data_IF_555005481018
#
_entry.id   IF_555005481018
#
_cell.length_a   1.000
_cell.length_b   1.000
_cell.length_c   1.000
_cell.angle_alpha   90.00
_cell.angle_beta   90.00
_cell.angle_gamma   90.00
#
_symmetry.space_group_name_H-M   'P 1'
#
loop_
_entity.id
_entity.type
_entity.pdbx_description
1 polymer ?
#
# COMPACT_ATOMS: atom_id res chain seq x y z
N UNK A 1 8.46 1.34 -38.10
CA UNK A 1 9.29 3.22 -37.34
C UNK A 1 7.56 3.06 -36.73
N UNK A 2 7.23 2.95 -35.71
CA UNK A 2 5.77 2.96 -35.10
C UNK A 2 6.16 4.48 -34.22
N UNK A 3 5.03 4.94 -34.65
CA UNK A 3 4.90 6.45 -33.81
C UNK A 3 4.58 5.97 -32.59
N UNK A 4 5.73 6.63 -31.80
CA UNK A 4 5.75 6.74 -30.50
C UNK A 4 4.56 8.20 -29.95
N UNK A 5 3.31 7.67 -29.79
CA UNK A 5 2.59 9.42 -29.22
C UNK A 5 3.08 9.56 -28.03
N UNK A 6 4.02 10.60 -28.44
CA UNK A 6 4.62 11.26 -27.29
C UNK A 6 3.10 12.32 -26.63
N UNK A 7 1.90 11.45 -26.14
CA UNK A 7 1.01 11.90 -25.53
C UNK A 7 1.94 12.49 -23.77
N UNK A 8 1.39 13.58 -23.53
CA UNK A 8 1.91 13.88 -21.93
C UNK A 8 1.37 13.09 -20.59
N UNK A 9 1.61 12.85 -19.99
CA UNK A 9 0.77 11.76 -18.85
C UNK A 9 -0.21 12.54 -18.14
N UNK A 10 -1.44 12.05 -18.32
CA UNK A 10 -2.48 12.39 -17.99
C UNK A 10 -2.50 12.69 -15.95
N UNK A 11 -2.44 14.01 -15.59
CA UNK A 11 -2.70 13.75 -14.30
C UNK A 11 -3.70 13.62 -13.35
N UNK A 12 -3.75 12.34 -12.58
CA UNK A 12 -4.95 11.87 -11.57
C UNK A 12 -5.12 12.65 -10.35
N UNK A 13 -5.80 13.77 -10.24
CA UNK A 13 -6.27 14.89 -9.60
C UNK A 13 -6.84 13.67 -8.21
N UNK A 14 -7.99 12.70 -8.55
CA UNK A 14 -8.61 12.36 -7.15
C UNK A 14 -9.09 10.80 -7.57
N UNK A 15 -9.38 9.57 -6.66
CA UNK A 15 -9.65 8.73 -7.01
C UNK A 15 -10.65 8.73 -7.61
N UNK A 16 -11.15 7.49 -8.55
CA UNK A 16 -12.58 7.54 -8.72
C UNK A 16 -13.62 7.56 -8.54
N UNK A 17 -13.58 6.84 -7.07
CA UNK A 17 -14.96 6.86 -5.95
C UNK A 17 -14.53 8.13 -5.10
N UNK A 18 -13.64 9.05 -5.75
CA UNK A 18 -13.47 10.30 -4.13
C UNK A 18 -12.30 9.92 -3.62
N UNK A 19 -12.30 10.92 -2.53
CA UNK A 19 -11.30 11.04 -1.77
C UNK A 19 -12.02 10.75 0.05
N UNK A 20 -11.80 9.31 0.26
CA UNK A 20 -12.56 8.81 1.44
C UNK A 20 -12.09 9.60 2.71
N UNK A 21 -13.16 9.45 3.42
CA UNK A 21 -13.02 9.74 5.45
C UNK A 21 -11.77 8.62 6.11
N UNK A 22 -11.29 9.02 6.76
CA UNK A 22 -10.73 8.05 7.63
C UNK A 22 -11.32 7.53 8.67
N UNK A 23 -12.00 6.19 8.74
CA UNK A 23 -12.27 5.35 9.49
C UNK A 23 -11.31 4.95 10.90
N UNK A 24 -11.85 5.60 12.09
CA UNK A 24 -11.52 5.37 13.03
C UNK A 24 -12.34 4.90 14.59
N UNK A 25 -13.57 4.52 14.01
CA UNK A 25 -14.14 3.64 14.43
C UNK A 25 -14.74 2.88 14.48
N UNK A 26 -14.55 1.42 15.45
CA UNK A 26 -15.04 0.15 15.37
C UNK A 26 -16.38 -0.32 14.36
N UNK A 27 -17.30 0.73 14.80
CA UNK A 27 -18.09 0.39 13.23
C UNK A 27 -18.03 0.83 12.19
N UNK A 28 -17.12 1.71 11.70
CA UNK A 28 -16.82 2.09 10.31
C UNK A 28 -15.41 0.71 10.25
N UNK A 29 -14.73 0.33 10.89
CA UNK A 29 -13.71 -0.85 10.78
C UNK A 29 -14.60 -1.91 10.48
N UNK A 30 -15.70 -2.65 11.13
CA UNK A 30 -16.61 -3.75 10.72
C UNK A 30 -16.86 -3.57 9.45
N UNK A 31 -17.59 -2.11 8.71
CA UNK A 31 -18.17 -1.92 7.67
C UNK A 31 -17.12 -2.09 6.60
N UNK A 32 -16.06 -2.09 6.96
CA UNK A 32 -14.73 -2.29 5.94
C UNK A 32 -14.40 -3.41 5.94
N UNK A 33 -14.47 -3.97 6.57
CA UNK A 33 -14.35 -5.80 6.57
C UNK A 33 -15.69 -5.82 5.93
N UNK A 34 -16.64 -5.93 6.34
CA UNK A 34 -17.95 -6.37 5.59
C UNK A 34 -17.34 -6.03 3.71
N UNK A 35 -17.32 -5.26 3.64
CA UNK A 35 -16.98 -4.92 2.10
C UNK A 35 -16.46 -5.09 1.35
N UNK A 36 -14.76 -5.58 2.34
CA UNK A 36 -13.81 -6.31 2.28
C UNK A 36 -13.76 -7.59 1.70
N UNK A 37 -14.89 -8.30 2.47
CA UNK A 37 -15.36 -9.85 2.40
C UNK A 37 -16.09 -9.99 1.36
N UNK A 38 -16.99 -8.90 1.01
CA UNK A 38 -17.78 -9.37 -0.30
C UNK A 38 -17.09 -8.59 -1.27
N UNK A 39 -15.89 -8.38 -1.58
CA UNK A 39 -15.03 -8.22 -2.64
C UNK A 39 -14.67 -8.83 -3.29
N UNK A 40 -13.51 -8.93 -4.37
CA UNK A 40 -12.87 -9.80 -5.28
C UNK A 40 -11.32 -9.45 -5.77
N UNK A 41 -10.59 -10.14 -6.09
CA UNK A 41 -9.19 -10.06 -6.51
C UNK A 41 -8.60 -9.79 -5.61
N UNK A 42 -7.54 -9.06 -5.91
CA UNK A 42 -6.41 -8.61 -5.05
C UNK A 42 -6.66 -7.33 -4.25
N UNK A 43 -6.03 -7.26 -2.68
CA UNK A 43 -5.91 -6.36 -2.31
C UNK A 43 -4.79 -5.17 -2.38
N UNK A 44 -5.06 -4.06 -2.97
CA UNK A 44 -3.85 -2.78 -2.79
C UNK A 44 -3.92 -2.33 -1.73
N UNK A 45 -2.53 -2.71 -0.72
CA UNK A 45 -2.66 -1.99 0.42
C UNK A 45 -0.94 -1.12 0.50
N UNK A 46 -1.28 -0.01 1.05
CA UNK A 46 -0.05 0.72 1.73
C UNK A 46 -0.03 1.27 2.91
N UNK A 47 0.95 2.33 3.67
CA UNK A 47 1.10 2.39 5.26
C UNK A 47 1.79 4.11 4.67
N UNK A 48 1.10 4.90 5.69
CA UNK A 48 2.00 6.23 5.95
C UNK A 48 2.43 5.91 7.55
N UNK A 49 3.92 7.20 7.69
CA UNK A 49 4.32 7.07 8.79
C UNK A 49 4.76 8.21 9.19
N UNK A 50 4.92 8.79 10.39
CA UNK A 50 5.38 9.84 10.88
C UNK A 50 6.70 9.94 10.91
N UNK A 51 7.50 9.67 9.96
CA UNK A 51 9.11 8.98 9.83
C UNK A 51 9.52 10.94 10.23
N UNK A 52 10.32 10.91 10.92
CA UNK A 52 11.04 12.35 11.43
C UNK A 52 9.89 13.55 12.19
N UNK A 53 9.05 13.06 12.59
CA UNK A 53 8.21 13.26 13.72
C UNK A 53 8.35 12.93 14.81
N UNK A 54 7.90 11.59 14.66
CA UNK A 54 7.74 10.38 16.46
C UNK A 54 9.18 9.72 16.00
N UNK A 55 9.38 9.44 17.37
CA UNK A 55 10.48 8.49 17.39
C UNK A 55 9.75 7.27 17.67
N UNK A 56 9.36 5.94 16.44
CA UNK A 56 8.72 5.00 16.32
C UNK A 56 8.81 4.84 14.70
N UNK A 57 8.10 3.12 14.77
CA UNK A 57 7.73 2.75 13.43
C UNK A 57 6.14 2.36 13.06
N UNK A 58 5.53 2.63 13.56
CA UNK A 58 4.16 2.72 13.76
C UNK A 58 3.64 3.10 12.20
N UNK A 59 2.56 2.44 11.80
CA UNK A 59 1.62 2.91 10.69
C UNK A 59 0.84 4.00 11.61
N UNK A 60 0.50 5.44 11.01
CA UNK A 60 -0.44 6.43 11.49
C UNK A 60 -1.56 6.25 10.43
N UNK A 61 -1.64 6.42 8.88
CA UNK A 61 -2.83 5.44 8.21
C UNK A 61 -2.22 4.32 7.33
N UNK A 62 -3.04 3.56 7.48
CA UNK A 62 -2.77 2.18 6.31
C UNK A 62 -4.18 2.68 5.34
N UNK A 63 -4.08 2.74 4.07
CA UNK A 63 -4.76 2.28 2.54
C UNK A 63 -5.33 1.37 2.22
N UNK A 64 -6.43 0.69 1.88
CA UNK A 64 -6.43 -0.19 0.81
C UNK A 64 -7.74 -0.10 0.05
N UNK A 65 -7.20 -0.72 -0.78
CA UNK A 65 -8.33 -1.11 -1.54
C UNK A 65 -8.57 -2.52 -2.84
N UNK A 66 -9.84 -3.09 -2.66
CA UNK A 66 -9.90 -3.88 -3.69
C UNK A 66 -11.34 -3.95 -4.10
N UNK A 67 -11.10 -4.37 -5.14
CA UNK A 67 -12.39 -4.54 -6.31
C UNK A 67 -14.09 -4.74 -5.82
N UNK A 68 -14.86 -3.77 -5.95
CA UNK A 68 -16.01 -3.64 -5.14
C UNK A 68 -16.43 -3.31 -4.03
N UNK A 69 -14.94 -3.40 -3.11
CA UNK A 69 -14.93 -2.12 -1.56
C UNK A 69 -14.92 -1.39 -2.13
N UNK A 70 -13.91 -0.51 -2.90
CA UNK A 70 -13.48 0.72 -3.51
C UNK A 70 -12.44 0.99 -2.27
N UNK A 71 -11.90 2.39 -2.00
CA UNK A 71 -11.10 2.75 -1.16
C UNK A 71 -11.11 3.09 0.62
N UNK A 72 -10.66 2.31 1.30
CA UNK A 72 -10.52 2.43 2.64
C UNK A 72 -9.30 3.47 3.54
N UNK A 73 -9.65 4.14 4.22
CA UNK A 73 -8.35 4.69 4.70
C UNK A 73 -8.58 4.72 6.20
N UNK A 74 -7.76 4.15 6.76
CA UNK A 74 -7.74 3.17 8.38
C UNK A 74 -6.88 4.55 9.06
N UNK A 75 -7.52 4.48 10.51
CA UNK A 75 -6.56 5.00 11.29
C UNK A 75 -6.11 3.57 12.28
N UNK A 76 -4.82 3.21 12.59
CA UNK A 76 -4.70 1.86 12.95
C UNK A 76 -4.53 2.40 14.50
N UNK A 77 -3.87 3.29 14.91
CA UNK A 77 -3.57 3.96 15.93
C UNK A 77 -5.15 4.22 17.08
N UNK A 78 -6.23 4.93 16.31
CA UNK A 78 -7.45 4.61 17.09
C UNK A 78 -8.31 3.71 16.97
N UNK A 79 -8.37 2.82 16.06
CA UNK A 79 -9.19 1.57 15.83
C UNK A 79 -8.47 0.32 16.93
N UNK A 80 -7.05 0.84 17.09
CA UNK A 80 -6.02 -0.41 18.10
C UNK A 80 -6.73 0.27 19.83
N UNK A 81 -6.49 1.52 19.92
CA UNK A 81 -7.11 2.01 20.83
C UNK A 81 -8.40 1.84 21.26
N UNK A 82 -9.09 1.45 20.36
CA UNK A 82 -10.37 1.49 20.65
C UNK A 82 -10.96 -0.36 20.60
N UNK A 83 -9.63 -1.39 20.47
CA UNK A 83 -9.72 -2.79 20.36
C UNK A 83 -10.36 -3.55 19.32
N UNK A 84 -10.00 -2.81 18.37
CA UNK A 84 -10.03 -3.31 17.02
C UNK A 84 -9.43 -5.07 16.77
N UNK A 85 -9.99 -5.50 16.50
CA UNK A 85 -9.40 -6.74 16.37
C UNK A 85 -9.28 -7.31 14.37
N UNK A 86 -7.44 -7.05 14.53
CA UNK A 86 -6.88 -6.97 12.66
C UNK A 86 -7.29 -8.82 12.62
N UNK A 87 -7.47 -9.36 12.64
CA UNK A 87 -7.70 -10.50 12.45
C UNK A 87 -8.91 -10.51 11.96
N UNK A 88 -10.17 -10.12 12.11
CA UNK A 88 -11.25 -9.76 11.27
C UNK A 88 -10.73 -8.63 9.95
N UNK A 89 -9.63 -7.85 9.75
CA UNK A 89 -9.18 -7.60 8.31
C UNK A 89 -8.61 -8.87 7.72
N UNK A 90 -7.69 -10.01 8.51
CA UNK A 90 -6.87 -10.89 7.59
C UNK A 90 -8.41 -11.60 7.24
N UNK A 91 -9.20 -12.09 7.92
CA UNK A 91 -10.33 -13.15 7.66
C UNK A 91 -11.33 -12.52 6.59
N UNK A 92 -11.43 -10.82 6.66
CA UNK A 92 -12.07 -10.70 5.24
C UNK A 92 -11.35 -10.44 4.64
N UNK A 93 -9.97 -10.55 4.13
CA UNK A 93 -9.16 -10.57 2.90
C UNK A 93 -8.82 -11.37 2.71
N UNK A 94 -9.20 -12.74 3.48
CA UNK A 94 -8.35 -14.38 3.18
C UNK A 94 -7.64 -14.46 2.01
N UNK A 95 -7.30 -15.29 1.27
CA UNK A 95 -6.45 -15.99 0.63
C UNK A 95 -6.07 -14.74 -0.60
N UNK A 96 -6.55 -13.72 -0.60
CA UNK A 96 -6.15 -12.84 -1.62
C UNK A 96 -4.99 -12.08 -1.82
N UNK A 97 -4.06 -11.89 -2.85
CA UNK A 97 -2.93 -11.40 -3.04
C UNK A 97 -2.67 -9.91 -2.65
N UNK A 98 -1.71 -9.27 -1.85
CA UNK A 98 -1.42 -8.03 -1.26
C UNK A 98 -0.57 -7.61 -2.32
N UNK A 99 -1.21 -6.08 -2.71
CA UNK A 99 -0.44 -5.71 -4.13
C UNK A 99 0.24 -4.21 -3.24
N UNK A 100 1.23 -4.32 -3.10
CA UNK A 100 2.02 -3.61 -2.38
C UNK A 100 3.22 -2.35 -3.48
N UNK A 101 3.94 -1.26 -2.78
CA UNK A 101 4.69 -0.89 -3.89
C UNK A 101 6.19 -1.03 -2.72
N UNK A 102 7.15 -1.31 -2.56
CA UNK A 102 8.29 -1.68 -1.59
C UNK A 102 7.73 -2.00 -0.83
N UNK A 103 7.17 -3.26 -0.52
CA UNK A 103 6.97 -3.91 0.50
C UNK A 103 7.59 -4.05 1.81
N UNK A 104 8.86 -4.27 1.53
CA UNK A 104 9.88 -4.04 2.90
C UNK A 104 9.48 -2.67 4.03
N UNK A 105 9.22 -1.09 3.19
CA UNK A 105 8.91 -0.60 4.06
C UNK A 105 7.15 -0.73 5.24
N UNK A 106 6.38 -1.20 4.10
CA UNK A 106 5.28 -1.39 5.01
C UNK A 106 4.92 -2.95 5.75
N UNK A 107 5.42 -4.53 4.90
CA UNK A 107 5.33 -5.49 5.94
C UNK A 107 5.89 -5.42 7.47
N UNK A 108 7.00 -4.56 7.88
CA UNK A 108 7.04 -4.59 9.47
C UNK A 108 6.14 -4.16 9.89
N UNK A 109 5.25 -2.80 9.50
CA UNK A 109 4.40 -2.05 10.40
C UNK A 109 3.02 -3.36 10.45
N UNK A 110 3.07 -3.19 9.34
CA UNK A 110 1.88 -4.83 9.17
C UNK A 110 1.98 -5.68 10.06
N UNK A 111 2.96 -6.64 10.35
CA UNK A 111 3.57 -7.36 11.29
C UNK A 111 2.86 -7.13 12.73
N UNK A 112 3.16 -5.51 13.19
CA UNK A 112 3.47 -5.58 14.29
C UNK A 112 1.96 -4.91 15.20
N UNK A 113 1.24 -4.92 13.57
CA UNK A 113 -0.48 -5.01 13.73
C UNK A 113 -1.00 -6.37 14.10
N UNK A 114 -0.39 -7.40 13.61
CA UNK A 114 -1.13 -8.53 13.35
C UNK A 114 -1.51 -8.90 11.96
N UNK A 115 -1.06 -7.79 10.99
CA UNK A 115 -1.91 -7.90 9.39
C UNK A 115 -1.06 -9.16 9.05
N UNK A 116 -1.79 -9.41 8.24
CA UNK A 116 -0.70 -11.55 7.50
C UNK A 116 -0.90 -11.25 6.21
N UNK A 117 -0.32 -11.16 5.47
CA UNK A 117 -0.48 -11.22 3.95
C UNK A 117 -0.27 -12.84 3.52
N UNK A 118 -1.23 -13.12 2.89
CA UNK A 118 -0.20 -15.07 2.75
C UNK A 118 0.21 -14.66 1.05
N UNK A 119 0.00 -13.72 0.30
CA UNK A 119 0.29 -13.95 -1.17
C UNK A 119 0.86 -12.27 -0.87
N UNK A 120 1.80 -12.20 -2.14
CA UNK A 120 2.46 -10.88 -2.31
C UNK A 120 2.30 -10.85 -3.64
N UNK A 121 2.34 -9.10 -4.11
CA UNK A 121 2.70 -8.61 -5.49
C UNK A 121 3.24 -7.37 -5.20
N UNK A 122 4.43 -7.48 -5.37
CA UNK A 122 5.16 -5.97 -5.03
C UNK A 122 5.55 -5.20 -6.40
N UNK A 123 5.32 -4.54 -6.94
CA UNK A 123 5.57 -3.70 -8.30
C UNK A 123 6.86 -2.56 -8.29
N UNK A 124 7.23 -2.51 -7.23
CA UNK A 124 8.77 -1.94 -7.34
C UNK A 124 9.52 -3.45 -7.63
N UNK A 125 9.25 -4.73 -7.01
CA UNK A 125 10.38 -6.10 -7.40
C UNK A 125 10.13 -5.71 -9.07
N UNK A 126 8.68 -6.08 -9.26
CA UNK A 126 8.39 -6.51 -10.41
C UNK A 126 8.67 -5.76 -11.74
N UNK A 127 8.93 -3.93 -11.51
CA UNK A 127 9.28 -3.05 -12.57
C UNK A 127 10.99 -3.09 -12.14
N UNK A 128 11.90 -3.55 -11.19
CA UNK A 128 13.38 -4.31 -11.43
C UNK A 128 13.21 -5.12 -12.35
N UNK A 129 12.58 -6.56 -12.35
CA UNK A 129 12.47 -7.60 -13.03
C UNK A 129 12.36 -7.68 -14.49
N UNK A 130 11.30 -6.28 -14.68
CA UNK A 130 11.02 -5.97 -16.03
C UNK A 130 12.19 -4.98 -16.77
N UNK A 131 13.23 -4.98 -15.54
CA UNK A 131 14.32 -3.98 -16.67
C UNK A 131 14.01 -2.48 -16.64
N UNK A 132 12.84 -1.44 -15.78
CA UNK A 132 12.65 -0.29 -15.95
C UNK A 132 13.73 0.03 -15.44
N UNK A 133 14.07 1.72 -15.87
CA UNK A 133 15.45 2.53 -15.49
C UNK A 133 14.48 3.24 -14.00
N UNK A 134 13.41 3.52 -13.91
CA UNK A 134 12.93 4.22 -13.04
C UNK A 134 11.68 3.30 -12.57
N UNK A 135 12.02 2.97 -10.94
CA UNK A 135 10.98 2.33 -10.30
C UNK A 135 9.85 2.22 -9.07
N UNK A 136 10.67 3.94 -8.87
CA UNK A 136 9.69 4.42 -7.91
C UNK A 136 7.85 4.61 -8.02
N UNK A 137 6.88 4.42 -7.73
CA UNK A 137 5.34 4.15 -7.95
C UNK A 137 5.10 5.45 -9.25
N UNK A 138 5.24 6.52 -9.18
CA UNK A 138 4.89 7.44 -9.98
C UNK A 138 5.79 6.89 -11.00
N UNK A 139 7.03 6.56 -11.56
CA UNK A 139 7.63 6.19 -12.48
C UNK A 139 6.84 4.97 -13.28
N UNK A 140 6.36 4.35 -12.21
CA UNK A 140 5.75 2.93 -12.68
C UNK A 140 3.96 3.44 -13.59
N UNK A 141 4.04 4.27 -12.44
CA UNK A 141 2.24 4.69 -13.19
C UNK A 141 2.46 5.24 -14.44
N UNK A 142 3.67 6.35 -14.93
CA UNK A 142 3.61 6.84 -15.58
C UNK A 142 3.94 5.64 -17.06
N UNK A 143 4.27 5.02 -16.72
CA UNK A 143 5.24 4.39 -17.77
C UNK A 143 4.08 3.21 -18.55
N UNK A 144 2.94 2.69 -17.18
CA UNK A 144 2.31 1.68 -17.46
C UNK A 144 0.99 2.02 -17.60
N UNK A 145 0.36 3.39 -17.38
CA UNK A 145 -0.43 3.72 -17.26
C UNK A 145 -0.75 5.36 -17.90
N UNK A 146 0.28 5.97 -18.13
CA UNK A 146 0.51 7.06 -18.55
C UNK A 146 -0.37 8.30 -18.10
N UNK A 147 -0.12 8.13 -16.78
CA UNK A 147 -0.98 9.08 -15.33
C UNK A 147 0.22 9.53 -14.64
N UNK A 148 0.50 10.79 -14.40
CA UNK A 148 1.15 11.23 -13.20
C UNK A 148 -0.10 11.20 -12.02
N UNK A 149 0.95 10.76 -10.65
CA UNK A 149 0.17 11.13 -9.38
C UNK A 149 0.76 12.73 -8.45
N UNK A 150 -0.32 13.27 -7.94
CA UNK A 150 0.30 14.16 -7.56
C UNK A 150 1.37 13.70 -5.98
N UNK A 151 2.40 14.63 -6.12
CA UNK A 151 3.42 14.06 -4.87
C UNK A 151 3.58 15.27 -3.62
N UNK A 152 2.71 15.44 -3.30
CA UNK A 152 3.24 16.65 -2.60
C UNK A 152 3.02 16.55 -0.74
N UNK A 153 2.85 15.41 -0.56
CA UNK A 153 2.37 14.73 0.70
C UNK A 153 3.48 13.84 1.72
N UNK A 154 3.85 12.91 0.76
CA UNK A 154 5.56 12.14 0.65
C UNK A 154 5.86 11.98 2.32
N UNK A 155 6.45 13.43 2.69
CA UNK A 155 7.13 13.34 4.02
C UNK A 155 6.33 14.59 5.41
N UNK A 156 4.83 14.25 4.91
CA UNK A 156 4.15 14.83 6.25
C UNK A 156 3.60 14.92 7.36
N UNK A 157 3.45 15.21 8.59
CA UNK A 157 3.61 14.38 9.82
C UNK A 157 2.05 13.61 9.86
N UNK A 158 1.96 12.26 9.29
CA UNK A 158 1.03 11.74 8.87
C UNK A 158 0.06 11.18 10.67
N UNK A 159 1.08 11.57 11.38
CA UNK A 159 0.22 11.44 13.00
C UNK A 159 -0.92 12.61 13.68
N UNK A 160 -0.73 14.04 12.84
CA UNK A 160 -1.95 14.47 12.66
C UNK A 160 -3.52 14.69 12.43
N UNK A 161 -4.36 14.85 13.42
CA UNK A 161 -5.42 15.01 13.37
C UNK A 161 -6.50 15.73 13.75
N UNK A 162 -7.15 16.16 12.68
CA UNK A 162 -7.95 15.03 12.07
C UNK A 162 -6.77 15.44 10.13
N UNK A 163 -7.06 14.39 9.26
CA UNK A 163 -5.79 14.37 8.38
C UNK A 163 -6.79 15.45 7.18
N UNK A 164 -5.96 16.58 6.74
CA UNK A 164 -6.07 17.41 5.65
C UNK A 164 -6.68 16.48 4.31
N UNK A 165 -7.74 17.21 4.06
CA UNK A 165 -8.76 16.31 2.83
C UNK A 165 -7.45 15.79 1.59
N UNK A 166 -6.46 16.78 1.32
CA UNK A 166 -5.20 16.67 0.32
C UNK A 166 -4.36 15.76 0.72
N UNK A 167 -3.90 15.53 2.15
CA UNK A 167 -3.66 14.37 2.44
C UNK A 167 -4.03 13.12 2.25
N UNK A 168 -5.12 13.00 2.99
CA UNK A 168 -6.26 11.80 2.13
C UNK A 168 -6.11 11.47 0.89
N UNK A 169 -6.08 12.55 0.11
CA UNK A 169 -6.70 12.57 -1.60
C UNK A 169 -5.07 11.78 -1.74
N UNK A 170 -4.30 12.09 -1.25
CA UNK A 170 -2.51 11.63 -1.54
C UNK A 170 -2.41 10.15 -1.40
N UNK A 171 -2.47 10.06 0.10
CA UNK A 171 -2.76 8.34 0.69
C UNK A 171 -3.46 7.65 -0.32
N UNK A 172 -4.97 8.11 -0.79
CA UNK A 172 -6.15 6.83 -1.68
C UNK A 172 -5.78 6.95 -2.95
N UNK A 173 -4.66 7.83 -3.75
CA UNK A 173 -3.92 7.57 -4.82
C UNK A 173 -2.76 6.79 -4.58
N UNK A 174 -2.27 6.37 -4.05
CA UNK A 174 -0.89 5.73 -3.82
C UNK A 174 -1.84 4.15 -3.71
N UNK A 175 -2.88 3.66 -3.69
CA UNK A 175 -3.58 2.80 -3.99
C UNK A 175 -4.05 2.51 -5.06
N UNK A 176 -4.75 3.45 -5.86
CA UNK A 176 -5.69 3.75 -6.48
C UNK A 176 -5.51 3.02 -7.59
N UNK A 177 -3.76 2.87 -8.21
CA UNK A 177 -3.27 2.42 -9.25
C UNK A 177 -2.53 0.85 -9.39
N UNK A 178 -2.68 0.23 -8.15
CA UNK A 178 -1.56 -0.62 -8.44
C UNK A 178 -2.63 -1.78 -8.90
N UNK A 179 -4.07 -1.84 -8.12
CA UNK A 179 -4.99 -3.22 -8.92
C UNK A 179 -4.48 -2.99 -10.46
N UNK A 180 -4.43 -1.99 -11.30
CA UNK A 180 -4.07 -2.05 -12.65
C UNK A 180 -2.91 -2.21 -13.25
N UNK A 181 -1.83 -1.80 -12.39
CA UNK A 181 -0.40 -2.08 -12.47
C UNK A 181 0.04 -3.40 -12.18
N UNK A 182 -1.48 -3.99 -11.37
CA UNK A 182 -0.27 -5.90 -10.60
C UNK A 182 -0.77 -6.49 -12.34
N UNK A 183 -2.04 -6.00 -12.41
CA UNK A 183 -2.64 -6.96 -14.12
C UNK A 183 -1.87 -6.89 -15.15
N UNK A 184 -0.89 -5.08 -15.50
CA UNK A 184 -0.06 -5.36 -16.39
C UNK A 184 1.06 -5.56 -16.71
N UNK A 185 1.72 -5.63 -15.28
CA UNK A 185 2.97 -6.03 -14.93
C UNK A 185 3.16 -7.82 -14.78
N UNK A 186 2.35 -8.19 -14.62
CA UNK A 186 2.32 -9.91 -14.50
C UNK A 186 1.76 -10.38 -15.90
N UNK A 187 0.92 -9.39 -16.96
CA UNK A 187 1.01 -9.86 -18.20
C UNK A 187 3.07 -10.04 -18.88
N UNK A 188 2.99 -8.50 -18.50
CA UNK A 188 4.51 -8.12 -19.02
C UNK A 188 6.00 -9.38 -18.35
N UNK A 189 5.23 -9.21 -17.20
CA UNK A 189 6.60 -10.78 -16.39
C UNK A 189 6.46 -12.50 -16.85
N UNK A 190 5.05 -12.92 -17.65
CA UNK A 190 4.82 -14.02 -18.36
C UNK A 190 5.35 -13.98 -19.44
N UNK A 191 5.25 -12.68 -20.44
CA UNK A 191 5.65 -12.28 -21.92
C UNK A 191 7.14 -12.48 -21.32
N UNK A 192 7.69 -11.80 -20.56
CA UNK A 192 9.10 -11.82 -20.69
C UNK A 192 9.65 -13.45 -19.81
N UNK A 193 9.08 -14.18 -19.66
CA UNK A 193 9.38 -15.63 -18.86
C UNK A 193 9.72 -15.17 -17.34
N UNK A 194 9.74 -14.52 -17.06
CA UNK A 194 10.05 -14.05 -15.83
C UNK A 194 8.87 -14.09 -14.16
N UNK A 195 8.07 -14.43 -14.76
CA UNK A 195 6.93 -15.10 -13.74
C UNK A 195 7.33 -15.43 -12.28
N UNK A 196 7.93 -16.83 -12.63
CA UNK A 196 8.46 -17.76 -11.67
C UNK A 196 9.65 -16.95 -10.82
N UNK A 197 10.54 -16.04 -11.27
CA UNK A 197 11.47 -15.55 -10.78
C UNK A 197 10.62 -14.23 -9.62
N UNK A 198 9.70 -13.64 -10.09
CA UNK A 198 9.20 -12.89 -9.48
C UNK A 198 8.32 -13.13 -8.13
N UNK A 199 7.55 -14.63 -8.47
CA UNK A 199 6.89 -15.08 -7.17
C UNK A 199 8.12 -15.68 -6.11
N UNK A 200 9.01 -16.03 -6.85
CA UNK A 200 10.11 -16.09 -5.73
C UNK A 200 10.48 -15.19 -4.94
N UNK A 201 10.87 -14.19 -5.54
CA UNK A 201 11.07 -13.13 -4.87
C UNK A 201 9.79 -12.35 -4.02
N UNK A 202 9.07 -12.53 -4.33
CA UNK A 202 8.04 -12.16 -3.82
C UNK A 202 7.75 -12.85 -2.80
N UNK A 203 7.60 -14.30 -2.72
CA UNK A 203 7.62 -15.13 -1.60
C UNK A 203 9.21 -15.15 -0.30
N UNK A 204 10.05 -14.63 -1.28
CA UNK A 204 11.31 -14.36 -0.42
C UNK A 204 10.87 -12.64 0.76
N UNK A 205 10.60 -11.65 0.24
CA UNK A 205 9.70 -10.74 0.58
C UNK A 205 8.88 -10.96 1.87
N UNK A 206 8.10 -11.55 1.84
CA UNK A 206 6.99 -12.25 2.92
C UNK A 206 7.88 -12.67 3.94
N UNK A 207 8.37 -13.39 3.22
CA UNK A 207 9.44 -14.38 4.66
C UNK A 207 10.37 -13.98 5.34
N UNK A 208 10.47 -12.82 4.77
CA UNK A 208 12.13 -12.10 5.44
C UNK A 208 11.74 -10.30 5.51
N UNK A 209 10.36 -10.04 6.69
CA UNK A 209 9.95 -8.43 6.49
C UNK A 209 11.55 -8.34 7.79
N UNK A 210 12.01 -7.07 6.48
CA UNK A 210 13.37 -6.31 7.70
C UNK A 210 12.61 -5.21 8.90
N UNK A 211 12.69 -6.05 10.12
CA UNK A 211 12.40 -5.62 11.36
C UNK A 211 13.94 -4.85 10.79
N UNK A 212 13.17 -3.33 11.43
CA UNK A 212 13.86 -2.28 12.04
C UNK A 212 14.01 -2.57 13.42
N UNK A 213 14.97 -3.47 14.30
CA UNK A 213 15.24 -3.34 15.42
C UNK A 213 16.02 -1.97 15.92
N UNK A 214 14.68 -1.42 16.87
CA UNK A 214 15.28 -0.17 17.88
C UNK A 214 16.29 -0.94 18.38
N UNK A 215 17.35 0.53 18.63
CA UNK A 215 18.27 0.42 19.56
C UNK A 215 17.44 0.96 20.73
N UNK A 216 17.39 -0.54 21.38
CA UNK A 216 17.28 -0.71 22.82
C UNK A 216 18.42 0.44 23.14
N UNK A 217 17.88 1.59 24.00
CA UNK A 217 19.13 2.25 24.47
C UNK A 217 19.34 1.09 25.78
N UNK A 218 20.61 1.02 26.33
CA UNK A 218 20.62 0.42 27.55
C UNK A 218 19.84 1.10 28.68
N UNK A 219 19.02 0.69 29.75
CA UNK A 219 18.71 1.57 31.27
C UNK A 219 19.88 1.97 31.65
N UNK A 220 20.19 3.35 32.03
CA UNK A 220 21.42 3.92 32.64
C UNK A 220 21.19 2.78 34.22
N UNK A 221 22.68 2.83 34.51
CA UNK A 221 22.46 2.63 35.79
C UNK A 221 22.16 3.52 36.81
N UNK A 222 21.53 2.70 37.57
CA UNK A 222 21.08 4.05 39.03
C UNK A 222 22.67 3.97 39.94
#
# INVERSE_FOLDING_TARGET
MSDVHDTEPRLLKEPRGGVPDVTSTIEGYHHVCEALADASGSLAADAERASGFRYGHEDWLIQCKREGAGIALLDPIALTQSGADWNEFNEAVGDATWILHDSLMDLPGFADLGLQPKALFDTEIAARLLGLHRFGLAAVTEHYLGITLAKEHSAADWSYRPLPRDWRNYAALDVEVLIELENLMRRDLRAAGKDEWAEEEFTHALANPIRFRGCAFPASPS
#
